data_IF_172945255860
#
_entry.id   IF_172945255860
#
_cell.length_a   1.000
_cell.length_b   1.000
_cell.length_c   1.000
_cell.angle_alpha   90.00
_cell.angle_beta   90.00
_cell.angle_gamma   90.00
#
_symmetry.space_group_name_H-M   'P 1'
#
loop_
_entity.id
_entity.type
_entity.pdbx_description
1 polymer ?
#
# COMPACT_ATOMS: atom_id res chain seq x y z
N UNK A 1 1.80 23.04 -30.39
CA UNK A 1 1.12 22.12 -29.70
C UNK A 1 1.71 20.72 -30.26
N UNK A 2 2.31 20.09 -29.31
CA UNK A 2 2.60 18.60 -29.64
C UNK A 2 1.29 17.34 -29.59
N UNK A 3 1.87 16.49 -31.34
CA UNK A 3 1.12 15.97 -31.43
C UNK A 3 0.25 14.76 -30.34
N UNK A 4 0.68 14.46 -29.49
CA UNK A 4 0.09 13.28 -28.54
C UNK A 4 -0.52 13.79 -27.16
N UNK A 5 -0.64 15.32 -27.23
CA UNK A 5 -1.43 15.42 -26.21
C UNK A 5 -2.89 15.66 -26.25
N UNK A 6 -3.52 14.83 -25.53
CA UNK A 6 -4.95 14.98 -25.50
C UNK A 6 -5.96 15.88 -25.70
N UNK A 7 -6.79 16.09 -26.39
CA UNK A 7 -7.55 17.53 -26.38
C UNK A 7 -8.48 18.13 -25.32
N UNK A 8 -8.31 19.10 -24.94
CA UNK A 8 -8.74 19.58 -23.74
C UNK A 8 -10.32 19.48 -23.36
N UNK A 9 -10.47 18.56 -22.31
CA UNK A 9 -11.50 18.39 -22.18
C UNK A 9 -12.42 16.56 -22.18
N UNK A 10 -11.56 16.28 -23.26
CA UNK A 10 -11.43 14.68 -23.40
C UNK A 10 -11.11 13.77 -22.06
N UNK A 11 -12.01 13.29 -21.52
CA UNK A 11 -11.73 12.62 -20.27
C UNK A 11 -11.08 11.50 -20.70
N UNK A 12 -10.09 10.30 -19.79
CA UNK A 12 -9.30 9.43 -20.30
C UNK A 12 -10.30 8.70 -20.17
N UNK A 13 -10.37 7.45 -20.58
CA UNK A 13 -10.92 5.98 -20.76
C UNK A 13 -11.14 5.27 -19.62
N UNK A 14 -9.91 5.57 -18.70
CA UNK A 14 -10.05 5.04 -17.07
C UNK A 14 -10.42 6.48 -16.03
N UNK A 15 -11.25 7.37 -16.66
CA UNK A 15 -11.71 8.25 -15.63
C UNK A 15 -13.15 7.54 -14.76
N UNK A 16 -12.97 7.56 -13.79
CA UNK A 16 -13.95 7.08 -12.93
C UNK A 16 -14.45 8.05 -11.73
N UNK A 17 -15.63 8.22 -11.35
CA UNK A 17 -16.70 9.43 -10.76
C UNK A 17 -15.77 9.39 -9.42
N UNK A 18 -16.13 10.72 -8.91
CA UNK A 18 -15.73 11.00 -7.31
C UNK A 18 -16.32 9.95 -6.82
N UNK A 19 -15.47 9.54 -5.87
CA UNK A 19 -16.03 8.26 -4.37
C UNK A 19 -15.63 7.07 -4.84
N UNK A 20 -15.38 7.09 -6.44
CA UNK A 20 -14.90 5.68 -6.79
C UNK A 20 -13.82 5.23 -5.44
N UNK A 21 -13.99 3.64 -5.67
CA UNK A 21 -12.83 2.87 -4.68
C UNK A 21 -12.43 1.65 -5.86
N UNK A 22 -10.46 1.41 -5.27
CA UNK A 22 -10.10 0.47 -6.28
C UNK A 22 -9.68 -0.41 -5.47
N UNK A 23 -9.03 -1.52 -4.91
CA UNK A 23 -8.04 -2.23 -4.76
C UNK A 23 -6.59 -1.45 -5.46
N UNK A 24 -5.62 -1.22 -5.21
CA UNK A 24 -3.97 -1.07 -5.40
C UNK A 24 -3.08 -1.47 -4.11
N UNK A 25 -2.40 -2.96 -4.81
CA UNK A 25 -0.98 -2.49 -3.85
C UNK A 25 -1.40 -3.76 -2.27
N UNK A 26 -2.84 -3.89 -2.43
CA UNK A 26 -3.59 -4.52 -1.65
C UNK A 26 -4.60 -3.46 -0.86
N UNK A 27 -4.11 -2.32 -0.89
CA UNK A 27 -4.97 -0.93 0.05
C UNK A 27 -6.15 -0.81 -1.02
N UNK A 28 -7.32 -0.27 0.11
CA UNK A 28 -8.33 0.28 -0.85
C UNK A 28 -8.20 1.60 -0.80
N UNK A 29 -8.22 2.21 -2.11
CA UNK A 29 -8.00 4.03 -2.23
C UNK A 29 -9.34 4.43 -2.97
N UNK A 30 -9.75 5.52 -2.31
CA UNK A 30 -10.96 6.32 -2.66
C UNK A 30 -10.58 7.18 -3.62
N UNK A 31 -11.36 7.88 -4.39
CA UNK A 31 -11.43 8.69 -5.36
C UNK A 31 -11.57 10.07 -4.96
N UNK A 32 -10.60 10.97 -3.63
CA UNK A 32 -11.21 12.69 -3.31
C UNK A 32 -11.22 13.55 -4.13
N UNK A 33 -10.04 13.61 -5.12
CA UNK A 33 -10.26 14.75 -5.59
C UNK A 33 -9.82 14.34 -7.71
N UNK A 34 -10.69 15.26 -8.54
CA UNK A 34 -10.70 15.18 -9.60
C UNK A 34 -9.58 15.84 -10.23
N UNK A 35 -8.73 16.42 -9.85
CA UNK A 35 -7.80 17.35 -10.14
C UNK A 35 -7.09 16.61 -11.81
N UNK A 36 -6.98 15.52 -12.12
CA UNK A 36 -6.28 15.20 -13.46
C UNK A 36 -5.20 14.43 -12.97
N UNK A 37 -4.63 13.99 -12.02
CA UNK A 37 -2.90 13.47 -11.33
C UNK A 37 -3.70 12.57 -10.58
N UNK A 38 -3.80 11.56 -10.67
CA UNK A 38 -3.67 10.38 -10.00
C UNK A 38 -3.30 10.38 -8.57
N UNK A 39 -2.22 10.71 -8.72
CA UNK A 39 -1.50 10.63 -7.07
C UNK A 39 -1.67 11.20 -6.18
N UNK A 40 -2.64 12.75 -6.66
CA UNK A 40 -3.37 13.35 -5.31
C UNK A 40 -5.00 13.03 -5.36
N UNK A 41 -5.33 12.72 -6.58
CA UNK A 41 -7.05 12.27 -6.50
C UNK A 41 -7.13 11.28 -5.43
N UNK A 42 -6.44 10.05 -5.31
CA UNK A 42 -6.49 8.62 -5.21
C UNK A 42 -5.86 9.06 -3.43
N UNK A 43 -6.75 8.65 -2.32
CA UNK A 43 -6.49 8.65 -1.06
C UNK A 43 -6.53 7.43 -0.59
N UNK A 44 -5.56 6.55 0.33
CA UNK A 44 -6.18 5.10 0.96
C UNK A 44 -7.01 5.57 2.27
N UNK A 45 -8.30 4.74 1.96
CA UNK A 45 -9.44 4.86 2.89
C UNK A 45 -9.02 4.60 4.36
N UNK A 46 -8.24 3.89 4.84
CA UNK A 46 -7.74 3.48 6.21
C UNK A 46 -7.47 4.84 6.17
N UNK A 47 -7.00 5.39 6.08
CA UNK A 47 -5.85 7.15 6.06
C UNK A 47 -7.16 7.84 6.04
N UNK A 48 -8.41 8.24 5.57
CA UNK A 48 -9.81 9.16 5.61
C UNK A 48 -10.46 8.64 6.79
N UNK A 49 -10.77 7.45 7.23
CA UNK A 49 -10.83 6.98 8.59
C UNK A 49 -10.69 6.84 9.83
N UNK A 50 -9.18 7.21 9.55
CA UNK A 50 -8.28 7.29 10.67
C UNK A 50 -8.22 8.93 11.01
N UNK A 51 -8.23 9.68 9.87
CA UNK A 51 -8.10 11.64 10.54
C UNK A 51 -9.50 11.86 10.52
N UNK A 52 -10.87 11.49 9.64
CA UNK A 52 -11.94 11.63 10.68
C UNK A 52 -12.01 11.13 12.14
N UNK A 53 -11.73 9.95 12.41
CA UNK A 53 -12.28 9.60 13.94
C UNK A 53 -11.01 10.57 14.99
N UNK A 54 -9.77 10.26 14.85
CA UNK A 54 -8.47 10.38 15.56
C UNK A 54 -7.85 12.06 15.27
N UNK A 55 -7.89 12.54 14.06
CA UNK A 55 -7.39 13.75 13.36
C UNK A 55 -6.61 13.14 12.76
N UNK A 56 -5.35 14.61 12.23
CA UNK A 56 -4.37 14.20 11.07
C UNK A 56 -2.92 13.10 12.06
N UNK A 57 -2.48 12.34 11.54
CA UNK A 57 -1.50 11.68 11.27
C UNK A 57 -0.35 12.40 11.65
N UNK A 58 0.59 12.20 13.01
CA UNK A 58 1.67 13.24 13.35
C UNK A 58 2.79 12.73 12.13
N UNK A 59 3.59 13.96 11.87
CA UNK A 59 4.46 13.31 11.05
C UNK A 59 6.18 12.21 11.90
N UNK A 60 6.62 11.39 11.05
CA UNK A 60 7.32 10.23 10.94
C UNK A 60 6.06 8.93 11.93
N UNK A 61 4.85 8.90 11.96
CA UNK A 61 4.04 8.22 12.35
C UNK A 61 3.59 7.60 11.19
N UNK A 62 3.27 6.13 11.25
CA UNK A 62 2.42 5.44 9.96
C UNK A 62 1.15 4.47 10.69
N UNK A 63 0.04 4.54 10.16
CA UNK A 63 -0.79 4.00 9.74
C UNK A 63 -0.55 1.94 9.61
N UNK A 64 -0.53 1.22 10.52
CA UNK A 64 -0.50 0.12 10.26
C UNK A 64 -2.16 -0.53 10.60
N UNK A 65 -2.34 -2.48 10.18
CA UNK A 65 -3.27 -3.07 10.38
C UNK A 65 -2.81 -4.14 11.15
N UNK A 66 -3.11 -4.08 12.24
CA UNK A 66 -3.06 -4.97 13.71
C UNK A 66 -3.13 -6.80 13.40
N UNK A 67 -4.21 -6.65 12.28
CA UNK A 67 -4.37 -8.22 11.77
C UNK A 67 -3.21 -8.19 10.63
N UNK A 68 -2.77 -7.52 10.01
CA UNK A 68 -1.80 -7.74 8.40
C UNK A 68 -3.06 -7.78 7.28
N UNK A 69 -4.09 -7.55 7.45
CA UNK A 69 -5.29 -7.73 6.92
C UNK A 69 -5.53 -6.74 6.22
N UNK A 70 -5.69 -6.15 4.99
CA UNK A 70 -5.59 -4.72 4.31
C UNK A 70 -6.97 -4.14 4.20
N UNK A 71 -7.27 -5.53 3.69
CA UNK A 71 -9.13 -4.95 3.45
C UNK A 71 -9.87 -4.75 4.57
N UNK A 72 -9.76 -5.00 5.73
CA UNK A 72 -9.84 -4.91 6.89
C UNK A 72 -10.05 -3.45 7.78
N UNK A 73 -11.05 -3.11 7.45
CA UNK A 73 -10.48 -1.05 7.54
C UNK A 73 -11.22 -0.71 8.59
N UNK A 74 -11.34 -1.44 10.04
CA UNK A 74 -11.96 -0.91 10.87
C UNK A 74 -10.74 0.16 12.05
N UNK A 75 -11.72 0.99 13.01
CA UNK A 75 -11.08 2.00 13.75
C UNK A 75 -10.20 0.85 14.84
N UNK A 76 -10.75 0.10 15.35
CA UNK A 76 -9.76 -1.21 16.33
C UNK A 76 -9.29 -1.53 15.44
N UNK A 77 -8.59 -1.90 14.34
CA UNK A 77 -7.52 -2.66 13.97
C UNK A 77 -6.65 -1.77 13.08
N UNK A 78 -6.79 -0.49 13.26
CA UNK A 78 -6.12 0.67 13.03
C UNK A 78 -4.96 0.47 13.94
N UNK A 79 -3.88 0.39 14.03
CA UNK A 79 -2.78 1.18 14.82
C UNK A 79 -2.06 2.54 14.45
N UNK A 80 -1.37 3.53 14.69
CA UNK A 80 -0.16 4.48 14.79
C UNK A 80 1.04 3.89 15.66
N UNK A 81 1.38 3.48 14.45
CA UNK A 81 3.12 3.28 14.77
C UNK A 81 4.01 4.15 14.46
N UNK A 82 5.50 4.37 15.34
CA UNK A 82 6.09 5.20 14.98
C UNK A 82 7.38 4.61 13.95
N UNK A 83 7.44 5.35 12.73
CA UNK A 83 9.04 4.22 12.06
C UNK A 83 10.11 3.74 12.57
N UNK A 84 10.34 4.46 14.35
CA UNK A 84 11.28 3.86 14.40
C UNK A 84 10.91 1.98 15.06
N UNK A 85 9.52 2.49 15.75
CA UNK A 85 9.02 1.00 16.71
C UNK A 85 8.58 -0.26 15.04
N UNK A 86 8.60 0.08 14.10
CA UNK A 86 8.09 -0.44 12.76
C UNK A 86 9.55 -1.31 12.18
N UNK A 87 10.65 -0.34 12.45
CA UNK A 87 11.92 -0.75 11.91
C UNK A 87 12.70 -1.52 13.47
N UNK A 88 12.09 -1.47 14.11
CA UNK A 88 12.66 -2.67 15.25
C UNK A 88 11.71 -3.60 15.21
N UNK A 89 10.27 -3.58 14.89
CA UNK A 89 9.64 -4.69 14.67
C UNK A 89 10.35 -5.73 13.56
N UNK A 90 10.43 -5.25 12.54
CA UNK A 90 11.06 -5.51 10.89
C UNK A 90 12.36 -6.29 11.05
N UNK A 91 13.64 -5.20 12.19
CA UNK A 91 14.55 -5.97 12.17
C UNK A 91 14.90 -7.03 12.94
N UNK A 92 14.21 -8.21 11.35
CA UNK A 92 14.75 -9.17 11.38
C UNK A 92 16.42 -10.30 11.92
N UNK A 93 17.30 -9.32 11.26
CA UNK A 93 18.60 -9.43 11.29
C UNK A 93 19.48 -9.10 12.92
N UNK A 94 18.24 -8.60 13.56
CA UNK A 94 19.45 -7.47 14.91
C UNK A 94 18.33 -8.49 16.06
N UNK A 95 17.21 -9.56 15.98
CA UNK A 95 16.07 -9.74 16.81
C UNK A 95 16.69 -11.37 16.73
N UNK A 96 16.88 -11.88 15.86
CA UNK A 96 17.22 -13.57 15.58
C UNK A 96 18.83 -13.85 15.31
N UNK A 97 19.22 -15.08 15.74
CA UNK A 97 20.46 -15.70 15.51
C UNK A 97 20.64 -15.22 14.25
N UNK A 98 22.02 -15.03 13.79
CA UNK A 98 22.43 -15.08 12.13
C UNK A 98 22.05 -15.99 11.53
N UNK A 99 21.98 -17.15 11.61
CA UNK A 99 22.04 -18.55 11.23
C UNK A 99 20.42 -19.05 11.24
N UNK A 100 19.86 -18.17 11.92
CA UNK A 100 17.81 -18.20 11.66
C UNK A 100 17.48 -17.39 11.02
N UNK A 101 17.97 -16.14 10.54
CA UNK A 101 18.24 -14.99 9.47
C UNK A 101 18.41 -15.20 7.86
N UNK A 102 19.71 -16.12 7.69
CA UNK A 102 20.14 -16.96 6.59
C UNK A 102 19.11 -17.85 5.96
N UNK A 103 18.53 -18.95 7.09
CA UNK A 103 18.05 -19.65 6.57
C UNK A 103 16.17 -19.25 6.28
N UNK A 104 15.80 -17.96 7.02
CA UNK A 104 14.80 -18.13 6.76
C UNK A 104 15.02 -16.82 5.01
N UNK A 105 16.26 -16.42 5.17
CA UNK A 105 16.51 -15.83 4.08
C UNK A 105 16.47 -16.47 2.95
N UNK A 106 17.23 -17.63 2.81
CA UNK A 106 17.70 -18.43 1.66
C UNK A 106 16.14 -18.98 1.37
N UNK A 107 15.14 -19.59 2.49
CA UNK A 107 13.94 -19.94 1.83
C UNK A 107 13.03 -18.54 1.17
N UNK A 108 12.97 -17.85 1.71
CA UNK A 108 12.64 -16.47 0.50
C UNK A 108 12.88 -16.31 -1.08
N UNK A 109 14.41 -16.57 -0.88
CA UNK A 109 15.02 -16.50 -2.34
C UNK A 109 14.71 -17.80 -2.90
N UNK A 110 14.40 -19.12 -2.29
CA UNK A 110 13.50 -20.46 -3.26
C UNK A 110 12.42 -20.06 -3.80
N UNK A 111 11.67 -19.99 -2.72
CA UNK A 111 10.09 -19.35 -2.69
C UNK A 111 10.03 -18.69 -4.15
N UNK A 112 10.49 -17.53 -4.08
CA UNK A 112 10.38 -16.41 -5.31
C UNK A 112 11.08 -17.25 -6.33
N UNK A 113 11.96 -17.99 -6.58
CA UNK A 113 12.56 -18.69 -7.52
C UNK A 113 11.50 -19.69 -7.91
N UNK A 114 10.60 -20.57 -7.45
CA UNK A 114 9.73 -21.39 -7.60
C UNK A 114 8.74 -20.75 -8.56
N UNK A 115 8.33 -19.76 -7.29
CA UNK A 115 7.18 -18.61 -8.31
C UNK A 115 7.48 -18.41 -9.69
N UNK A 116 8.53 -17.99 -9.75
CA UNK A 116 9.21 -17.37 -11.23
C UNK A 116 8.93 -18.49 -12.24
N UNK A 117 9.16 -19.25 -11.96
CA UNK A 117 9.42 -20.19 -12.71
C UNK A 117 8.06 -21.26 -13.32
N UNK A 118 7.06 -21.18 -12.07
CA UNK A 118 5.39 -21.85 -11.61
C UNK A 118 5.02 -21.25 -13.16
N UNK A 119 5.09 -19.38 -13.20
CA UNK A 119 4.59 -18.18 -13.80
C UNK A 119 5.07 -18.59 -15.59
N UNK A 120 6.51 -19.15 -15.78
CA UNK A 120 7.36 -19.28 -17.10
C UNK A 120 6.42 -20.37 -17.72
N UNK A 121 6.27 -21.74 -16.81
CA UNK A 121 5.50 -22.46 -17.17
C UNK A 121 3.97 -22.46 -17.49
N UNK A 122 3.26 -21.67 -17.03
CA UNK A 122 2.01 -21.36 -17.43
C UNK A 122 1.63 -20.24 -19.03
N UNK A 123 2.29 -19.75 -18.85
CA UNK A 123 2.64 -18.82 -20.27
C UNK A 123 3.43 -19.52 -21.41
#
# INVERSE_FOLDING_TARGET
>A
MGETQFKKGHRSHTWVPLGSEKLQDGYLLRKVSDTGYPPRDWRPVHRIIWEEANGPIPQGSILCFKDGDKTHIDLANLELVTRSELARRNRMWTNYPRELCETIHLAGVLKRKIRRRNREEQD
#
